data_IF_530502218026
#
_entry.id   IF_530502218026
#
_cell.length_a   1.000
_cell.length_b   1.000
_cell.length_c   1.000
_cell.angle_alpha   90.00
_cell.angle_beta   90.00
_cell.angle_gamma   90.00
#
_symmetry.space_group_name_H-M   'P 1'
#
loop_
_entity.id
_entity.type
_entity.pdbx_description
1 polymer ?
#
# COMPACT_ATOMS: atom_id res chain seq x y z
N UNK A 1 8.35 7.21 -13.52
CA UNK A 1 7.36 7.01 -13.47
C UNK A 1 5.82 7.29 -14.03
N UNK A 2 5.02 6.27 -14.79
CA UNK A 2 4.04 6.96 -15.65
C UNK A 2 2.99 7.41 -14.85
N UNK A 3 2.64 8.55 -13.98
CA UNK A 3 1.05 9.06 -13.85
C UNK A 3 0.34 8.66 -14.58
N UNK A 4 -0.05 8.53 -16.13
CA UNK A 4 -1.18 8.59 -16.65
C UNK A 4 -1.62 6.91 -16.29
N UNK A 5 -0.75 5.77 -16.17
CA UNK A 5 -0.84 4.09 -16.00
C UNK A 5 -1.70 4.13 -14.54
N UNK A 6 -1.42 5.33 -13.41
CA UNK A 6 -2.05 5.14 -11.80
C UNK A 6 -3.24 6.02 -11.94
N UNK A 7 -3.77 7.18 -13.15
CA UNK A 7 -4.60 7.74 -13.41
C UNK A 7 -5.76 6.40 -14.16
N UNK A 8 -5.35 5.94 -15.22
CA UNK A 8 -5.74 4.74 -15.65
C UNK A 8 -6.58 3.36 -15.33
N UNK A 9 -5.49 3.12 -14.00
CA UNK A 9 -5.94 1.62 -13.25
C UNK A 9 -6.81 2.54 -11.80
N UNK A 10 -7.28 3.63 -12.27
CA UNK A 10 -8.06 4.27 -10.88
C UNK A 10 -7.44 3.72 -9.78
N UNK A 11 -6.42 4.34 -9.46
CA UNK A 11 -5.51 3.98 -8.40
C UNK A 11 -5.31 5.80 -7.67
N UNK A 12 -5.52 6.56 -8.59
CA UNK A 12 -5.69 7.64 -7.44
C UNK A 12 -6.52 8.04 -8.60
N UNK A 13 -7.24 9.92 -7.94
CA UNK A 13 -8.02 10.52 -8.54
C UNK A 13 -6.81 12.07 -8.57
N UNK A 14 -7.55 12.97 -9.06
CA UNK A 14 -7.04 14.10 -9.49
C UNK A 14 -6.37 14.70 -7.90
N UNK A 15 -6.53 14.77 -6.73
CA UNK A 15 -5.72 14.81 -5.79
C UNK A 15 -3.84 14.11 -6.15
N UNK A 16 -4.05 13.41 -6.50
CA UNK A 16 -2.63 12.33 -7.25
C UNK A 16 -2.04 11.84 -5.48
N UNK A 17 -2.73 11.30 -4.57
CA UNK A 17 -2.73 11.00 -3.46
C UNK A 17 -2.19 9.54 -3.56
N UNK A 18 -1.02 9.20 -3.81
CA UNK A 18 -0.10 8.01 -4.12
C UNK A 18 0.94 7.40 -3.29
N UNK A 19 1.46 6.50 -3.12
CA UNK A 19 2.86 6.26 -2.17
C UNK A 19 2.91 4.64 -2.81
N UNK A 20 3.98 4.72 -3.57
CA UNK A 20 4.67 3.02 -3.56
C UNK A 20 5.20 2.52 -2.43
N UNK A 21 5.06 1.34 -2.04
CA UNK A 21 4.80 0.46 -1.21
C UNK A 21 5.82 -0.98 -1.07
N UNK A 22 6.30 -1.61 -0.16
CA UNK A 22 5.94 -2.93 -0.02
C UNK A 22 4.99 -3.47 0.91
N UNK A 23 4.56 -4.47 0.32
CA UNK A 23 3.01 -5.21 0.31
C UNK A 23 3.83 -6.56 1.29
N UNK A 24 3.55 -6.54 2.67
CA UNK A 24 3.96 -7.38 3.54
C UNK A 24 3.23 -8.83 3.40
N UNK A 25 3.66 -9.76 2.94
CA UNK A 25 3.22 -11.14 2.61
C UNK A 25 2.76 -11.55 3.92
N UNK A 26 1.74 -12.76 4.15
CA UNK A 26 1.75 -13.57 5.58
C UNK A 26 2.88 -14.14 5.35
N UNK A 27 3.11 -14.76 7.00
CA UNK A 27 4.51 -15.63 7.54
C UNK A 27 3.95 -16.88 6.38
N UNK A 28 3.14 -17.36 6.54
CA UNK A 28 3.20 -18.53 5.19
C UNK A 28 3.65 -18.34 4.11
N UNK A 29 3.61 -16.91 3.23
CA UNK A 29 3.95 -16.76 2.06
C UNK A 29 5.08 -16.02 2.17
N UNK A 30 5.90 -16.00 3.20
CA UNK A 30 7.24 -15.53 3.14
C UNK A 30 7.59 -16.90 3.44
N UNK A 31 7.50 -18.00 4.15
CA UNK A 31 8.22 -19.29 4.22
C UNK A 31 7.70 -19.79 2.83
N UNK A 32 6.88 -19.78 2.05
CA UNK A 32 6.59 -20.73 0.71
C UNK A 32 7.78 -19.63 -0.34
N UNK A 33 8.58 -18.40 -0.10
CA UNK A 33 9.02 -18.00 -1.51
C UNK A 33 10.61 -18.13 -1.07
N UNK A 34 10.69 -18.52 0.50
CA UNK A 34 12.10 -18.84 1.04
C UNK A 34 12.48 -20.47 0.36
N UNK A 35 11.62 -21.35 0.18
CA UNK A 35 11.51 -22.31 -0.12
C UNK A 35 11.21 -22.48 -1.44
N UNK A 36 11.10 -21.47 -2.45
CA UNK A 36 11.36 -21.26 -4.10
C UNK A 36 12.27 -20.88 -4.19
N UNK A 37 14.13 -20.23 -3.23
CA UNK A 37 15.02 -19.96 -3.63
C UNK A 37 14.69 -18.08 -4.21
N UNK A 38 13.53 -17.75 -3.84
CA UNK A 38 13.69 -16.18 -3.77
C UNK A 38 14.23 -15.86 -2.40
N UNK A 39 14.85 -14.53 -2.70
CA UNK A 39 15.32 -13.89 -1.38
C UNK A 39 13.72 -13.32 -0.79
N UNK A 40 14.64 -13.47 0.65
CA UNK A 40 13.28 -12.73 1.47
C UNK A 40 12.82 -11.41 1.70
N UNK A 41 12.24 -11.21 0.56
CA UNK A 41 11.96 -9.54 0.55
C UNK A 41 10.96 -9.47 1.24
N UNK A 42 10.87 -8.31 1.97
CA UNK A 42 10.14 -8.08 3.09
C UNK A 42 8.21 -8.22 2.46
N UNK A 43 8.12 -8.73 1.27
CA UNK A 43 7.04 -8.10 0.68
C UNK A 43 7.18 -8.20 -0.63
N UNK A 44 5.99 -7.93 -1.72
CA UNK A 44 5.67 -7.28 -2.79
C UNK A 44 5.94 -5.95 -3.28
N UNK A 45 6.74 -5.33 -4.46
CA UNK A 45 6.56 -3.67 -4.78
C UNK A 45 5.01 -4.11 -5.02
N UNK A 46 4.27 -2.77 -4.72
CA UNK A 46 3.37 -2.37 -4.22
C UNK A 46 2.88 -0.48 -4.96
N UNK A 47 1.51 -0.27 -5.16
CA UNK A 47 1.40 0.66 -5.12
C UNK A 47 0.24 1.25 -4.27
N UNK A 48 -0.05 2.11 -3.50
CA UNK A 48 -1.54 2.60 -2.43
C UNK A 48 -1.86 3.98 -3.12
N UNK A 49 -3.26 4.57 -3.42
CA UNK A 49 -3.36 5.27 -3.83
C UNK A 49 -5.15 5.65 -3.23
N UNK A 50 -5.28 7.08 -3.57
CA UNK A 50 -7.03 7.30 -3.14
C UNK A 50 -7.48 7.42 -4.70
N UNK A 51 -8.51 6.80 -4.70
CA UNK A 51 -9.37 7.24 -5.62
C UNK A 51 -11.02 7.23 -5.56
N UNK A 52 -11.87 8.70 -5.64
CA UNK A 52 -12.53 9.20 -5.09
C UNK A 52 -12.62 8.83 -3.19
N UNK A 53 -13.49 8.49 -2.67
CA UNK A 53 -13.23 7.55 -1.36
C UNK A 53 -13.15 6.54 -0.55
N UNK A 54 -12.14 5.72 -1.90
CA UNK A 54 -11.91 4.45 -1.61
C UNK A 54 -10.03 4.51 -1.44
N UNK A 55 -9.40 3.80 -0.65
CA UNK A 55 -7.77 3.54 -0.63
C UNK A 55 -7.85 2.23 -1.47
N UNK A 56 -6.57 2.40 -2.40
CA UNK A 56 -7.06 1.36 -3.53
C UNK A 56 -5.20 1.10 -3.49
N UNK A 57 -5.41 -0.67 -3.55
CA UNK A 57 -3.97 -1.15 -3.45
C UNK A 57 -3.89 -1.58 -4.65
N UNK A 58 -2.40 -1.92 -5.34
CA UNK A 58 -2.12 -2.76 -6.51
C UNK A 58 -0.19 -3.52 -6.35
N UNK A 59 -0.56 -4.70 -6.28
CA UNK A 59 0.66 -5.12 -6.98
C UNK A 59 1.28 -4.40 -8.36
N UNK A 60 2.89 -4.57 -8.08
CA UNK A 60 3.65 -4.01 -9.71
C UNK A 60 4.08 -5.21 -9.75
N UNK A 61 4.37 -4.73 -10.45
CA UNK A 61 5.27 -5.73 -12.01
C UNK A 61 6.24 -5.53 -11.80
N UNK A 62 7.50 -6.58 -11.73
CA UNK A 62 8.87 -6.96 -11.52
C UNK A 62 9.63 -5.62 -12.26
N UNK A 63 9.35 -6.04 -13.69
CA UNK A 63 9.70 -5.11 -14.87
C UNK A 63 8.95 -4.44 -15.39
N UNK A 64 9.31 -2.97 -15.21
CA UNK A 64 8.72 -1.61 -15.17
C UNK A 64 7.26 -0.89 -14.38
N UNK A 65 7.62 -1.76 -13.37
CA UNK A 65 6.37 -0.81 -12.14
C UNK A 65 5.04 -0.68 -12.42
N UNK A 66 4.38 -1.38 -13.57
CA UNK A 66 2.81 -1.17 -14.36
C UNK A 66 2.38 -2.39 -12.92
N UNK A 67 1.13 -1.18 -12.76
CA UNK A 67 -0.07 -2.18 -12.33
C UNK A 67 -0.40 -3.41 -12.46
N UNK A 68 0.05 -4.52 -11.62
CA UNK A 68 -0.06 -5.86 -11.83
C UNK A 68 -1.80 -6.70 -11.13
N UNK A 69 -1.76 -6.66 -9.96
CA UNK A 69 -2.56 -7.15 -9.93
C UNK A 69 -3.36 -6.41 -8.35
N UNK A 70 -4.99 -6.16 -8.50
CA UNK A 70 -5.91 -5.46 -7.25
C UNK A 70 -5.42 -5.96 -6.28
N UNK A 71 -4.95 -5.39 -5.14
CA UNK A 71 -4.79 -6.40 -4.22
C UNK A 71 -5.55 -6.02 -2.93
N UNK A 72 -6.14 -4.73 -2.98
CA UNK A 72 -7.58 -4.10 -2.29
C UNK A 72 -8.21 -2.94 -3.05
N UNK A 73 -9.51 -2.95 -3.21
CA UNK A 73 -10.08 -1.50 -3.13
C UNK A 73 -10.97 -1.40 -2.02
N UNK A 74 -10.98 -0.64 -1.30
CA UNK A 74 -11.56 -0.06 0.06
C UNK A 74 -11.98 1.13 0.40
N UNK A 75 -13.97 1.07 0.10
CA UNK A 75 -14.28 2.07 0.85
C UNK A 75 -14.01 3.03 2.30
N UNK A 76 -13.62 3.94 2.26
CA UNK A 76 -13.50 4.62 3.27
C UNK A 76 -14.25 4.62 4.62
N UNK A 77 -15.78 4.13 4.36
CA UNK A 77 -16.49 3.84 5.21
C UNK A 77 -16.08 2.00 5.92
N UNK A 78 -15.82 0.93 5.43
CA UNK A 78 -15.30 -0.32 5.21
C UNK A 78 -14.04 -0.50 6.57
N UNK A 79 -13.49 0.24 6.01
CA UNK A 79 -12.50 0.69 7.30
C UNK A 79 -12.64 1.01 8.84
N UNK A 80 -12.13 0.22 9.33
CA UNK A 80 -12.58 0.22 10.61
C UNK A 80 -11.34 0.70 11.59
N UNK A 81 -10.12 0.55 11.16
CA UNK A 81 -9.29 1.48 12.32
C UNK A 81 -7.93 1.66 10.87
N UNK A 82 -6.98 2.76 11.32
CA UNK A 82 -6.10 2.84 10.50
C UNK A 82 -4.87 3.39 11.20
N UNK A 83 -3.75 3.21 11.00
CA UNK A 83 -2.21 3.27 11.72
C UNK A 83 -1.76 3.80 11.16
N UNK A 84 -0.72 4.48 11.48
CA UNK A 84 0.51 5.02 10.91
C UNK A 84 1.86 4.72 12.07
N UNK A 85 2.46 3.88 11.68
CA UNK A 85 3.67 3.09 12.87
C UNK A 85 5.11 3.68 12.19
N UNK A 86 5.83 4.70 12.99
CA UNK A 86 7.63 3.94 12.82
C UNK A 86 8.29 2.40 12.35
N UNK A 87 8.61 2.31 11.41
CA UNK A 87 9.07 0.78 11.52
C UNK A 87 10.60 0.68 12.40
N UNK A 88 11.35 -0.24 12.43
CA UNK A 88 12.79 -0.62 12.94
C UNK A 88 13.97 0.23 12.29
N UNK A 89 14.20 1.11 13.56
CA UNK A 89 15.23 2.22 13.78
C UNK A 89 15.10 3.66 12.67
N UNK A 90 13.47 3.72 12.44
CA UNK A 90 12.37 5.10 11.80
C UNK A 90 13.24 4.49 10.26
N UNK A 91 13.48 4.18 9.83
CA UNK A 91 14.29 3.66 8.53
C UNK A 91 12.74 3.74 7.40
N UNK A 92 12.06 2.81 7.87
CA UNK A 92 10.22 2.49 7.56
C UNK A 92 9.15 3.00 8.07
N UNK A 93 8.24 3.40 7.20
CA UNK A 93 6.74 3.81 7.88
C UNK A 93 5.71 2.65 7.47
N UNK A 94 5.12 2.48 8.74
CA UNK A 94 3.98 1.22 8.50
C UNK A 94 3.03 2.04 8.34
N UNK A 95 1.65 1.44 7.16
CA UNK A 95 0.54 1.67 7.34
C UNK A 95 -0.31 0.61 7.39
N UNK A 96 -0.61 0.63 8.81
CA UNK A 96 -1.92 -0.36 9.29
C UNK A 96 -3.31 0.03 8.70
N UNK A 97 -3.77 -0.91 8.12
CA UNK A 97 -5.66 -0.68 7.54
C UNK A 97 -6.04 -2.04 8.40
N UNK A 98 -7.33 -1.81 8.76
CA UNK A 98 -7.98 -2.74 9.51
C UNK A 98 -9.58 -2.90 8.74
N UNK A 99 -10.02 -3.89 8.05
CA UNK A 99 -11.67 -4.22 7.94
C UNK A 99 -12.04 -5.01 8.89
N UNK A 100 -13.58 -5.50 8.33
CA UNK A 100 -14.01 -6.83 9.47
C UNK A 100 -13.30 -8.17 9.23
N UNK A 101 -12.49 -7.90 7.62
CA UNK A 101 -12.07 -9.51 6.96
C UNK A 101 -10.80 -9.24 7.54
N UNK A 102 -9.90 -8.18 7.51
CA UNK A 102 -8.47 -8.59 7.43
C UNK A 102 -7.94 -7.12 7.60
N UNK A 103 -5.82 -7.53 8.17
CA UNK A 103 -5.91 -6.40 8.50
C UNK A 103 -4.73 -6.44 7.48
N UNK A 104 -4.70 -5.50 7.10
CA UNK A 104 -2.90 -5.23 5.91
C UNK A 104 -2.25 -3.89 6.10
N UNK A 105 -0.83 -4.25 6.22
CA UNK A 105 0.15 -3.63 6.66
C UNK A 105 1.06 -3.13 4.94
N UNK A 106 1.00 -2.31 4.68
CA UNK A 106 1.88 -1.67 4.27
C UNK A 106 3.08 -1.26 4.54
N UNK A 107 4.27 -0.85 4.04
CA UNK A 107 5.23 -0.52 4.60
C UNK A 107 5.81 0.82 3.59
N UNK A 108 6.40 1.58 3.64
CA UNK A 108 6.88 2.46 2.79
C UNK A 108 8.13 2.19 2.34
N UNK A 109 8.96 2.01 1.01
CA UNK A 109 10.11 2.86 0.60
C UNK A 109 10.74 3.74 1.50
N UNK A 110 12.15 3.41 1.20
CA UNK A 110 13.19 4.78 1.41
C UNK A 110 12.86 6.31 0.61
N UNK A 111 12.40 6.90 1.54
CA UNK A 111 12.22 8.21 1.37
C UNK A 111 10.11 8.56 1.03
N UNK A 112 9.76 7.57 1.29
CA UNK A 112 8.34 7.85 0.80
C UNK A 112 7.17 7.98 2.18
N UNK A 113 7.73 8.61 2.99
CA UNK A 113 7.45 9.34 4.18
C UNK A 113 6.31 9.87 4.17
N UNK A 114 6.55 10.86 3.55
CA UNK A 114 5.54 11.80 3.49
C UNK A 114 4.65 11.72 2.43
N UNK A 115 4.23 10.41 1.85
CA UNK A 115 3.01 10.67 0.87
C UNK A 115 2.47 9.34 1.60
N UNK A 116 2.91 8.59 2.39
CA UNK A 116 2.00 7.64 3.17
C UNK A 116 1.81 8.29 4.32
N UNK A 117 2.14 9.52 4.78
CA UNK A 117 1.69 10.38 5.92
C UNK A 117 0.10 11.25 5.29
N UNK A 118 0.47 11.70 3.75
CA UNK A 118 -0.89 12.50 3.13
C UNK A 118 -1.82 11.25 3.15
N UNK A 119 -1.26 10.08 2.48
CA UNK A 119 -2.89 9.33 2.79
C UNK A 119 -3.35 8.72 3.75
N UNK A 120 -2.49 9.06 4.58
CA UNK A 120 -3.06 8.63 6.69
C UNK A 120 -3.53 9.35 7.12
N UNK A 121 -3.71 10.90 6.34
CA UNK A 121 -4.16 11.87 7.25
C UNK A 121 -5.39 12.38 6.01
N UNK A 122 -5.16 12.20 5.08
CA UNK A 122 -6.87 12.02 4.20
C UNK A 122 -8.08 11.36 4.50
N UNK A 123 -7.42 10.04 4.49
CA UNK A 123 -8.37 8.70 5.42
C UNK A 123 -8.87 9.07 6.68
N UNK A 124 -7.67 9.60 7.51
CA UNK A 124 -8.26 9.87 9.00
C UNK A 124 -9.40 11.23 8.88
N UNK A 125 -9.00 11.82 8.01
CA UNK A 125 -9.43 13.10 8.09
C UNK A 125 -12.10 12.59 7.96
N UNK A 126 -11.89 11.67 6.31
CA UNK A 126 -12.64 11.87 6.05
C UNK A 126 -13.60 10.70 6.82
N UNK A 127 -12.86 10.08 7.76
CA UNK A 127 -13.63 9.07 9.36
C UNK A 127 -14.19 9.86 10.66
N UNK A 128 -13.84 11.21 10.30
CA UNK A 128 -14.82 12.13 11.37
C UNK A 128 -15.66 12.58 11.04
#
# INVERSE_FOLDING_TARGET
MNIDLFKEARIMDDRELYCRIQISYSELGKMLRIASGMTATAGVDGIVGINENTLVCYELTLFGGKPAREVFRLPFESILSIELRKGLLGLSHNLFVQTEKRRYKLVSTLGKKQQLEALYQAIKNEKK
#
